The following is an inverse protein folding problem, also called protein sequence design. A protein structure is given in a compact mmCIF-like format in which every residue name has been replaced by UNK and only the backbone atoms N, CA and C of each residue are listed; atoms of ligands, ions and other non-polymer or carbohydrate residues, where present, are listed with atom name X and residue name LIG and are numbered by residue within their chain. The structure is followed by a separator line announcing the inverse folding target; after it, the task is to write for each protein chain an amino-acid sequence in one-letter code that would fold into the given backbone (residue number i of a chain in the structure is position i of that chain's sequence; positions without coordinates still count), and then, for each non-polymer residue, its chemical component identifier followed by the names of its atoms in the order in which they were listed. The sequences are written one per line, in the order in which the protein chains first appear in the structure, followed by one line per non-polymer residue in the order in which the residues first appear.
data_IF_874896068624
#
_entry.id   IF_874896068624
#
_cell.length_a   1.000
_cell.length_b   1.000
_cell.length_c   1.000
_cell.angle_alpha   90.00
_cell.angle_beta   90.00
_cell.angle_gamma   90.00
#
_symmetry.space_group_name_H-M   'P 1'
#
loop_
_entity.id
_entity.type
_entity.pdbx_description
1 polymer ?
#
# COMPACT_ATOMS: atom_id res chain seq x y z
N UNK A 1 -18.33 6.21 1.42
CA UNK A 1 -19.87 5.27 1.19
C UNK A 1 -19.75 4.09 1.67
N UNK A 2 -20.11 3.65 3.10
CA UNK A 2 -20.18 2.44 3.46
C UNK A 2 -21.11 1.25 2.84
N UNK A 3 -19.95 0.53 2.14
CA UNK A 3 -20.41 -0.48 1.28
C UNK A 3 -20.73 -1.81 1.88
N UNK A 4 -22.32 -2.16 1.87
CA UNK A 4 -22.41 -3.39 2.34
C UNK A 4 -21.80 -4.63 1.97
N UNK A 5 -21.29 -5.95 2.31
CA UNK A 5 -20.89 -7.01 1.73
C UNK A 5 -21.29 -7.45 1.03
N UNK A 6 -23.28 -7.60 1.00
CA UNK A 6 -24.25 -7.81 -0.26
C UNK A 6 -23.40 -7.12 -1.96
N UNK A 7 -23.33 -5.98 -1.65
CA UNK A 7 -23.13 -5.75 -2.94
C UNK A 7 -21.92 -5.99 -4.00
N UNK A 8 -21.33 -6.74 -3.23
CA UNK A 8 -20.14 -8.04 -3.71
C UNK A 8 -20.58 -9.26 -4.14
N UNK A 9 -21.98 -9.52 -3.82
CA UNK A 9 -22.88 -10.76 -4.01
C UNK A 9 -22.45 -10.83 -5.78
N UNK A 10 -22.67 -10.03 -6.40
CA UNK A 10 -22.56 -10.16 -8.10
C UNK A 10 -21.70 -10.08 -8.76
N UNK A 11 -20.21 -10.27 -7.54
CA UNK A 11 -19.25 -10.41 -8.15
C UNK A 11 -18.34 -12.03 -7.75
N UNK A 12 -18.63 -12.49 -6.51
CA UNK A 12 -17.83 -13.47 -5.59
C UNK A 12 -19.11 -14.58 -5.52
N UNK A 13 -20.48 -13.96 -5.97
CA UNK A 13 -21.60 -15.19 -5.63
C UNK A 13 -21.85 -15.50 -4.07
N UNK A 14 -23.41 -15.96 -4.09
CA UNK A 14 -24.24 -15.53 -2.92
C UNK A 14 -23.09 -16.88 -1.89
N UNK A 15 -22.17 -18.00 -2.41
CA UNK A 15 -22.10 -18.84 -1.38
C UNK A 15 -20.93 -18.39 -0.96
N UNK A 16 -20.07 -17.00 -1.54
CA UNK A 16 -18.98 -16.58 -0.95
C UNK A 16 -18.87 -15.83 0.08
N UNK A 17 -20.53 -14.82 0.08
CA UNK A 17 -20.83 -13.90 0.97
C UNK A 17 -21.72 -15.00 2.66
N UNK A 18 -22.22 -16.08 2.03
CA UNK A 18 -22.58 -17.13 3.21
C UNK A 18 -21.68 -17.40 4.15
N UNK A 19 -20.39 -18.22 3.27
CA UNK A 19 -19.11 -18.36 3.89
C UNK A 19 -18.45 -17.39 4.82
N UNK A 20 -18.58 -16.20 4.92
CA UNK A 20 -17.97 -15.15 5.53
C UNK A 20 -18.98 -14.89 6.49
N UNK A 21 -20.09 -14.65 6.37
CA UNK A 21 -21.10 -14.96 6.95
C UNK A 21 -21.43 -15.99 8.47
N UNK A 22 -20.80 -17.00 7.92
CA UNK A 22 -21.00 -18.28 8.54
C UNK A 22 -19.73 -18.44 9.31
N UNK A 23 -18.25 -18.20 8.93
CA UNK A 23 -16.75 -17.71 9.62
C UNK A 23 -17.38 -16.78 10.85
N UNK A 24 -17.81 -15.56 10.63
CA UNK A 24 -17.79 -14.56 11.35
C UNK A 24 -18.54 -14.89 12.59
N UNK A 25 -19.78 -15.32 12.78
CA UNK A 25 -20.67 -15.63 13.56
C UNK A 25 -19.72 -15.82 14.92
N UNK A 26 -18.82 -16.69 14.88
CA UNK A 26 -18.14 -17.04 16.06
C UNK A 26 -17.31 -15.73 16.58
N UNK A 27 -17.37 -14.89 15.95
CA UNK A 27 -16.64 -13.69 16.14
C UNK A 27 -17.52 -12.21 16.39
N UNK A 28 -18.99 -12.61 16.27
CA UNK A 28 -19.81 -11.55 16.52
C UNK A 28 -19.14 -10.88 17.55
N UNK A 29 -19.26 -9.29 17.79
CA UNK A 29 -19.08 -8.53 18.50
C UNK A 29 -17.43 -8.54 19.11
N UNK A 30 -16.31 -9.25 18.44
CA UNK A 30 -15.47 -9.14 18.97
C UNK A 30 -14.37 -7.85 18.22
N UNK A 31 -13.68 -6.91 19.05
CA UNK A 31 -13.14 -5.84 18.81
C UNK A 31 -11.86 -6.48 18.48
N UNK A 32 -11.92 -5.90 17.31
CA UNK A 32 -10.79 -5.95 16.31
C UNK A 32 -9.72 -4.41 15.71
N UNK A 33 -8.86 -3.97 15.78
CA UNK A 33 -7.85 -2.53 15.82
C UNK A 33 -6.86 -3.09 14.73
N UNK A 34 -7.08 -2.19 13.89
CA UNK A 34 -6.18 -1.97 12.73
C UNK A 34 -5.20 -1.05 13.28
N UNK A 35 -4.26 -0.70 13.25
CA UNK A 35 -3.05 0.63 12.95
C UNK A 35 -1.91 0.38 12.04
N UNK A 36 -1.65 1.45 11.52
CA UNK A 36 -1.10 1.89 10.61
C UNK A 36 -0.36 3.30 11.31
N UNK A 37 0.78 3.98 9.90
CA UNK A 37 0.94 5.09 9.55
C UNK A 37 0.42 6.13 8.91
N UNK A 38 -0.76 6.31 8.42
CA UNK A 38 -1.32 7.28 7.53
C UNK A 38 -2.78 6.91 7.16
N UNK A 39 -3.26 7.69 7.31
CA UNK A 39 -5.10 7.33 6.67
C UNK A 39 -4.96 7.68 5.37
N UNK A 40 -4.26 8.39 4.47
CA UNK A 40 -4.66 8.62 3.00
C UNK A 40 -3.07 8.44 2.02
N UNK A 41 -3.60 7.69 1.25
CA UNK A 41 -2.02 7.73 0.43
C UNK A 41 -1.86 6.16 0.38
N UNK A 42 -1.25 5.17 -0.24
CA UNK A 42 -0.84 4.03 -0.42
C UNK A 42 -1.58 2.95 -0.11
N UNK A 43 -1.35 1.49 -0.62
CA UNK A 43 -1.74 0.50 -0.59
C UNK A 43 -2.12 0.13 0.83
N UNK A 44 -1.67 -0.11 1.85
CA UNK A 44 -2.43 -0.25 2.83
C UNK A 44 -3.43 0.78 3.76
N UNK A 45 -3.76 2.23 3.67
CA UNK A 45 -4.74 2.92 3.68
C UNK A 45 -5.79 2.57 2.80
N UNK A 46 -5.93 2.22 1.37
CA UNK A 46 -6.71 1.80 0.80
C UNK A 46 -7.01 0.62 1.05
N UNK A 47 -6.54 -0.20 1.59
CA UNK A 47 -7.07 -2.07 1.65
C UNK A 47 -8.02 -1.93 3.06
N UNK A 48 -7.58 -0.84 3.72
CA UNK A 48 -8.30 -0.79 5.25
C UNK A 48 -9.53 0.46 5.30
N UNK A 49 -9.69 1.23 3.93
CA UNK A 49 -11.01 2.00 3.45
C UNK A 49 -11.77 1.17 3.62
N UNK A 50 -11.57 -0.26 3.07
CA UNK A 50 -12.77 -0.98 2.73
C UNK A 50 -12.99 -2.28 3.87
N UNK A 51 -11.82 -2.39 3.97
CA UNK A 51 -11.37 -4.08 4.83
C UNK A 51 -12.13 -3.47 6.40
N UNK A 52 -12.49 -2.46 6.52
CA UNK A 52 -13.03 -2.18 8.30
C UNK A 52 -14.59 -2.13 8.04
N UNK A 53 -14.95 -1.25 7.18
CA UNK A 53 -16.47 -1.61 7.33
C UNK A 53 -16.92 -2.85 7.13
N UNK A 54 -16.17 -3.66 5.65
CA UNK A 54 -16.69 -4.65 5.35
C UNK A 54 -16.52 -5.67 6.56
N UNK A 55 -15.72 -5.77 7.44
CA UNK A 55 -15.18 -6.43 9.08
C UNK A 55 -16.28 -5.86 10.04
N UNK A 56 -17.11 -4.89 10.11
CA UNK A 56 -18.07 -4.39 11.02
C UNK A 56 -19.48 -4.39 10.27
N UNK A 57 -19.63 -5.20 8.59
CA UNK A 57 -20.96 -5.94 8.49
C UNK A 57 -20.99 -7.09 8.09
N UNK A 58 -20.26 -7.77 8.65
CA UNK A 58 -20.63 -9.34 9.74
C UNK A 58 -20.55 -9.67 10.84
N UNK A 59 -20.54 -8.22 11.54
CA UNK A 59 -20.80 -8.25 13.11
C UNK A 59 -19.53 -8.47 14.05
N UNK A 60 -18.22 -7.80 13.60
CA UNK A 60 -17.19 -7.46 14.25
C UNK A 60 -17.36 -6.06 14.67
N UNK A 61 -16.89 -5.42 15.72
CA UNK A 61 -16.39 -4.14 16.07
C UNK A 61 -15.26 -3.96 15.97
N UNK A 62 -14.58 -3.31 14.68
CA UNK A 62 -13.44 -3.13 14.18
C UNK A 62 -13.21 -1.54 13.81
N UNK A 63 -12.07 -1.23 14.50
CA UNK A 63 -11.47 0.13 14.28
C UNK A 63 -10.93 0.37 13.55
N UNK A 64 -10.18 1.72 13.45
CA UNK A 64 -8.77 1.76 12.59
C UNK A 64 -8.22 2.89 13.11
N UNK A 65 -6.75 2.85 13.80
CA UNK A 65 -6.18 3.81 14.77
C UNK A 65 -4.84 4.58 13.48
N UNK A 66 -4.25 5.45 13.53
CA UNK A 66 -3.35 5.95 12.97
C UNK A 66 -2.28 6.83 14.24
N UNK A 67 -0.84 6.26 13.93
CA UNK A 67 0.33 6.76 14.45
C UNK A 67 0.65 7.89 14.06
N UNK A 68 1.32 8.93 14.91
CA UNK A 68 1.15 10.55 14.75
C UNK A 68 2.96 10.28 15.10
N UNK A 69 3.81 11.18 13.99
CA UNK A 69 4.99 11.71 14.92
C UNK A 69 5.47 12.82 13.92
N UNK A 70 6.46 13.80 14.56
CA UNK A 70 6.84 14.83 14.16
C UNK A 70 7.77 14.29 12.85
N UNK A 71 7.90 15.08 11.57
CA UNK A 71 8.85 14.71 10.06
C UNK A 71 10.15 13.76 10.32
N UNK A 72 11.25 14.05 11.41
CA UNK A 72 12.02 12.71 11.49
C UNK A 72 11.92 11.41 12.12
N UNK A 73 10.41 11.29 12.75
CA UNK A 73 9.59 9.83 12.69
C UNK A 73 9.50 9.86 11.78
N UNK A 74 9.26 10.07 10.24
CA UNK A 74 8.78 9.28 8.95
C UNK A 74 9.83 9.31 8.38
N UNK A 75 10.54 10.33 8.28
CA UNK A 75 12.31 9.78 7.73
C UNK A 75 12.81 8.93 8.52
N UNK A 76 13.08 8.92 9.65
CA UNK A 76 13.32 7.09 10.37
C UNK A 76 12.47 5.99 9.55
N UNK A 77 11.37 5.90 10.08
CA UNK A 77 10.69 5.03 9.82
C UNK A 77 10.37 4.28 8.25
N UNK A 78 10.74 5.27 7.10
CA UNK A 78 10.91 5.58 5.41
C UNK A 78 12.55 4.60 5.70
N UNK A 79 13.16 5.13 6.14
CA UNK A 79 14.54 4.09 6.18
C UNK A 79 14.40 2.67 7.10
N UNK A 80 13.54 2.53 7.65
CA UNK A 80 13.14 1.40 8.20
C UNK A 80 12.58 0.38 7.31
N UNK A 81 11.76 1.08 6.35
CA UNK A 81 11.28 0.75 5.20
C UNK A 81 12.01 0.19 4.13
N UNK A 82 12.89 1.66 3.53
CA UNK A 82 13.57 1.16 2.45
C UNK A 82 14.88 -0.02 2.68
N UNK A 83 14.89 -0.06 4.46
CA UNK A 83 16.06 -1.27 4.91
C UNK A 83 15.42 -2.42 4.55
N UNK A 84 14.18 -2.82 5.22
CA UNK A 84 13.49 -3.97 4.80
C UNK A 84 13.31 -4.32 3.53
N UNK A 85 13.11 -3.24 1.74
CA UNK A 85 13.33 -3.98 0.90
C UNK A 85 14.87 -3.81 0.56
N UNK A 86 15.75 -3.96 1.29
CA UNK A 86 17.46 -4.16 0.92
C UNK A 86 18.23 -2.70 0.54
N UNK A 87 18.08 -1.85 0.92
CA UNK A 87 17.97 -1.11 0.73
C UNK A 87 19.53 -0.85 1.77
N UNK A 88 21.12 -0.25 1.46
CA UNK A 88 21.81 -0.21 2.76
C UNK A 88 21.71 1.27 3.16
N UNK A 89 20.88 0.89 4.65
CA UNK A 89 20.62 1.76 5.61
C UNK A 89 21.55 1.67 6.73
N UNK A 90 22.15 2.59 6.90
CA UNK A 90 22.86 3.30 8.35
C UNK A 90 22.05 3.58 9.06
N UNK A 91 21.27 2.32 10.04
CA UNK A 91 20.87 2.03 11.48
C UNK A 91 21.70 3.01 12.30
N UNK A 92 21.07 4.81 12.83
CA UNK A 92 21.71 4.79 14.22
C UNK A 92 21.25 5.22 15.17
N UNK A 93 21.72 5.37 16.64
CA UNK A 93 21.18 5.11 17.99
C UNK A 93 20.11 6.18 17.96
N UNK A 94 20.24 7.58 17.26
CA UNK A 94 19.00 8.83 17.01
C UNK A 94 18.31 8.26 16.55
N UNK A 95 18.20 7.41 15.40
CA UNK A 95 16.86 7.37 14.48
C UNK A 95 16.27 6.15 15.57
N UNK A 96 17.07 5.42 16.53
CA UNK A 96 16.38 4.56 16.99
C UNK A 96 15.85 4.90 18.18
N UNK A 97 16.34 6.07 18.88
CA UNK A 97 15.50 7.20 20.00
C UNK A 97 14.16 7.58 19.56
N UNK A 98 14.24 8.60 18.28
CA UNK A 98 13.15 9.08 17.06
C UNK A 98 11.77 8.10 17.46
N UNK A 99 12.28 7.26 17.23
CA UNK A 99 11.56 5.84 16.51
C UNK A 99 10.98 5.38 18.20
N UNK A 100 11.33 5.04 18.82
CA UNK A 100 11.27 4.42 20.36
C UNK A 100 10.09 5.34 21.06
N UNK A 101 10.74 6.39 20.77
CA UNK A 101 9.95 8.01 21.74
C UNK A 101 8.48 7.89 21.61
N UNK A 102 8.29 8.04 20.08
CA UNK A 102 7.30 8.53 19.15
C UNK A 102 6.39 7.45 19.46
N UNK A 103 6.79 6.35 19.46
CA UNK A 103 6.15 4.92 19.54
C UNK A 103 5.58 5.19 21.18
N UNK A 104 6.54 5.07 21.90
CA UNK A 104 5.77 5.47 23.36
C UNK A 104 5.17 6.62 23.62
N UNK A 105 4.99 7.77 23.04
CA UNK A 105 3.98 8.90 23.13
C UNK A 105 2.33 8.53 22.54
N UNK A 106 2.54 7.62 21.05
CA UNK A 106 1.12 7.29 20.46
C UNK A 106 0.98 5.99 21.43
N UNK A 107 1.42 5.32 21.79
CA UNK A 107 1.25 4.06 22.99
C UNK A 107 -0.02 4.62 23.90
N UNK A 108 0.78 6.01 24.41
CA UNK A 108 -0.71 6.75 26.00
C UNK A 108 -1.36 6.73 25.37
N UNK A 109 -2.07 7.27 24.19
CA UNK A 109 -3.26 7.58 23.97
C UNK A 109 -3.71 6.47 23.07
N UNK A 110 -3.28 5.52 22.62
CA UNK A 110 -3.91 4.48 22.22
C UNK A 110 -3.66 3.34 23.16
N UNK A 111 -3.38 3.18 24.09
CA UNK A 111 -3.44 2.01 25.06
C UNK A 111 -4.79 1.53 25.41
N UNK A 112 -5.99 2.06 26.06
CA UNK A 112 -6.98 2.12 25.98
C UNK A 112 -7.34 1.19 25.50
N UNK A 113 -7.28 1.42 24.17
CA UNK A 113 -8.22 0.87 22.81
C UNK A 113 -7.34 -0.63 22.46
N UNK A 114 -5.98 -0.60 22.85
CA UNK A 114 -5.63 -1.62 22.07
C UNK A 114 -5.80 -2.55 23.03
N UNK A 115 -5.18 -2.55 24.50
CA UNK A 115 -5.39 -3.69 25.50
C UNK A 115 -6.84 -4.25 25.95
N UNK A 116 -8.02 -3.02 25.36
CA UNK A 116 -9.39 -3.56 25.50
C UNK A 116 -9.68 -4.64 24.26
N UNK A 117 -8.92 -4.58 22.75
CA UNK A 117 -9.49 -5.34 21.96
C UNK A 117 -9.05 -6.75 22.16
N UNK A 118 -10.10 -7.43 21.61
CA UNK A 118 -9.96 -8.97 20.68
C UNK A 118 -8.65 -9.28 20.06
N UNK A 119 -8.36 -8.67 18.99
CA UNK A 119 -7.34 -9.00 18.03
C UNK A 119 -7.02 -7.06 17.64
N UNK A 120 -5.55 -7.30 17.67
CA UNK A 120 -4.85 -6.13 17.51
C UNK A 120 -4.15 -6.37 16.34
N UNK A 121 -4.00 -5.75 14.94
CA UNK A 121 -2.95 -6.24 13.94
C UNK A 121 -2.00 -4.52 13.09
N UNK A 122 -0.94 -4.59 13.50
CA UNK A 122 -0.45 -4.03 13.74
C UNK A 122 0.35 -3.95 12.23
N UNK A 123 0.63 -3.12 11.37
CA UNK A 123 0.82 -2.86 10.05
C UNK A 123 1.61 -2.37 9.95
N UNK A 124 3.02 -2.85 9.62
CA UNK A 124 4.26 -2.18 9.20
C UNK A 124 5.27 -2.09 10.11
N UNK A 125 6.27 -1.32 10.03
CA UNK A 125 7.26 -1.42 11.07
C UNK A 125 7.15 -0.33 12.08
N UNK A 126 6.24 0.98 11.17
CA UNK A 126 6.24 2.50 12.00
C UNK A 126 5.31 2.42 12.92
N UNK A 127 4.41 1.83 13.30
CA UNK A 127 3.59 0.79 14.32
C UNK A 127 4.02 -0.05 15.43
N UNK A 128 5.43 -1.18 14.87
CA UNK A 128 5.58 -2.37 15.31
C UNK A 128 5.78 -2.33 16.99
N UNK A 129 6.45 -1.48 17.77
CA UNK A 129 6.73 -1.51 18.39
C UNK A 129 5.99 -0.92 19.99
N UNK A 130 4.81 -0.57 19.19
CA UNK A 130 3.41 -0.28 20.28
C UNK A 130 3.08 -1.45 21.51
N UNK A 131 3.28 -2.52 20.97
CA UNK A 131 3.25 -3.90 21.83
C UNK A 131 3.88 -3.84 23.01
N UNK A 132 5.04 -3.07 23.13
CA UNK A 132 6.26 -3.41 24.09
C UNK A 132 5.12 -2.33 25.14
N UNK A 133 4.38 -1.10 24.86
CA UNK A 133 3.91 -0.29 25.74
C UNK A 133 2.48 -1.05 26.49
N UNK A 134 1.82 -2.13 25.39
CA UNK A 134 0.64 -2.66 26.02
C UNK A 134 0.86 -4.02 26.52
N UNK A 135 1.53 -3.70 28.30
CA UNK A 135 1.81 -5.05 28.90
C UNK A 135 0.48 -5.61 29.52
N UNK A 136 -1.13 -4.83 29.45
CA UNK A 136 -1.83 -5.52 30.17
C UNK A 136 -2.86 -5.61 29.10
N UNK A 137 -2.57 -6.26 27.67
CA UNK A 137 -3.30 -6.78 26.47
C UNK A 137 -3.89 -7.97 27.15
N UNK A 138 -5.30 -7.80 26.79
CA UNK A 138 -6.26 -9.09 26.70
C UNK A 138 -6.31 -9.44 25.70
N UNK A 139 -6.18 -9.27 23.92
CA UNK A 139 -6.46 -10.33 22.98
C UNK A 139 -5.04 -10.55 22.80
N UNK A 140 -5.09 -10.78 21.47
CA UNK A 140 -4.14 -11.31 20.37
C UNK A 140 -3.40 -9.99 19.27
N UNK A 141 -2.23 -10.17 18.74
CA UNK A 141 -1.52 -9.50 18.49
C UNK A 141 -1.36 -9.90 16.95
N UNK A 142 -1.22 -9.13 16.06
CA UNK A 142 -0.67 -9.49 15.13
C UNK A 142 0.21 -9.07 14.21
N UNK A 143 0.94 -8.80 13.69
CA UNK A 143 2.03 -7.75 12.71
C UNK A 143 2.16 -8.32 11.87
N UNK A 144 1.40 -7.20 10.35
CA UNK A 144 1.37 -7.62 9.02
C UNK A 144 2.06 -6.57 8.22
N UNK A 145 3.07 -7.41 7.45
CA UNK A 145 3.88 -6.47 6.86
C UNK A 145 3.48 -6.49 4.94
N UNK A 146 3.41 -5.91 4.79
CA UNK A 146 3.23 -5.42 3.35
C UNK A 146 4.31 -4.86 2.68
N UNK A 147 5.46 -5.33 3.21
CA UNK A 147 6.83 -4.53 2.51
C UNK A 147 7.57 -5.92 2.22
N UNK A 148 8.13 -6.06 0.89
CA UNK A 148 9.24 -7.53 0.24
C UNK A 148 9.94 -7.17 1.27
N UNK A 149 10.00 -8.15 1.86
CA UNK A 149 11.40 -8.35 3.45
C UNK A 149 12.36 -9.63 3.01
N UNK A 150 12.20 -10.06 1.63
CA UNK A 150 12.67 -11.23 1.13
C UNK A 150 14.46 -11.55 1.43
N UNK A 151 14.91 -9.88 1.99
CA UNK A 151 16.15 -9.74 1.17
C UNK A 151 16.53 -8.09 2.48
N UNK A 152 16.13 -8.10 3.29
CA UNK A 152 16.36 -7.18 4.54
C UNK A 152 18.07 -6.72 4.51
N UNK A 153 18.08 -5.55 4.65
CA UNK A 153 19.07 -5.33 5.24
C UNK A 153 19.01 -5.73 7.13
N UNK A 154 20.33 -6.53 7.66
CA UNK A 154 20.48 -6.88 8.89
C UNK A 154 20.45 -6.69 9.64
N UNK A 155 21.05 -5.17 10.32
CA UNK A 155 20.99 -4.27 11.16
C UNK A 155 19.36 -3.57 11.23
N UNK A 156 18.88 -3.45 10.32
CA UNK A 156 17.30 -2.65 10.47
C UNK A 156 16.58 -4.12 11.12
N UNK A 157 16.72 -5.16 10.05
CA UNK A 157 15.89 -6.20 10.33
C UNK A 157 15.79 -6.89 11.48
N UNK A 158 17.08 -6.88 12.69
CA UNK A 158 17.50 -7.46 13.72
C UNK A 158 16.88 -6.60 14.65
N UNK A 159 17.15 -5.50 14.46
CA UNK A 159 16.77 -4.04 15.30
C UNK A 159 14.88 -4.53 15.14
N UNK A 160 14.42 -4.60 14.29
CA UNK A 160 12.37 -4.70 14.07
C UNK A 160 12.38 -5.95 14.45
N UNK A 161 13.02 -6.85 13.96
CA UNK A 161 12.80 -8.36 14.43
C UNK A 161 12.37 -8.48 16.12
N UNK A 162 13.25 -7.55 16.98
CA UNK A 162 13.22 -7.86 18.41
C UNK A 162 12.28 -7.21 19.04
N UNK A 163 11.18 -5.98 18.21
CA UNK A 163 9.74 -5.69 18.18
C UNK A 163 8.82 -6.78 18.25
N UNK A 164 8.74 -7.50 16.99
CA UNK A 164 7.74 -7.83 16.39
C UNK A 164 7.55 -9.81 16.75
N UNK A 165 8.58 -9.86 17.10
CA UNK A 165 8.99 -11.18 18.29
C UNK A 165 8.24 -11.52 19.25
N UNK A 166 7.57 -10.48 19.67
CA UNK A 166 6.40 -10.52 21.18
C UNK A 166 4.78 -10.95 20.62
N UNK A 167 5.03 -10.78 19.44
CA UNK A 167 3.36 -11.20 19.00
C UNK A 167 3.06 -12.16 18.64
N UNK A 168 1.93 -12.47 18.67
CA UNK A 168 1.41 -13.73 18.52
C UNK A 168 1.46 -14.56 17.03
N UNK A 169 1.19 -13.79 16.47
CA UNK A 169 1.73 -14.08 14.96
C UNK A 169 1.86 -12.88 14.35
N UNK A 170 2.62 -13.32 12.88
CA UNK A 170 2.77 -12.01 11.46
C UNK A 170 2.25 -12.73 10.12
N UNK A 171 1.48 -11.72 9.43
CA UNK A 171 0.87 -12.27 8.28
C UNK A 171 2.08 -11.34 7.22
N UNK A 172 2.23 -12.00 6.21
CA UNK A 172 3.30 -11.83 4.72
C UNK A 172 2.41 -11.67 3.70
N UNK A 173 2.65 -10.95 2.48
CA UNK A 173 1.97 -10.88 1.60
C UNK A 173 2.20 -12.47 0.55
N UNK A 174 3.65 -12.89 0.39
CA UNK A 174 4.00 -14.04 -0.01
C UNK A 174 5.31 -14.88 0.72
N UNK A 175 5.12 -16.12 0.15
CA UNK A 175 6.30 -16.37 0.89
C UNK A 175 7.62 -16.38 0.92
N UNK A 176 8.11 -15.82 0.09
CA UNK A 176 9.24 -15.38 0.19
C UNK A 176 9.81 -14.23 0.70
N UNK A 177 9.39 -13.55 1.63
CA UNK A 177 8.90 -12.17 2.22
C UNK A 177 8.65 -12.76 3.36
N UNK A 178 8.82 -14.33 4.41
CA UNK A 178 8.61 -14.86 5.44
C UNK A 178 9.75 -14.55 6.00
N UNK A 179 10.33 -15.02 7.56
CA UNK A 179 11.38 -14.08 8.32
C UNK A 179 11.74 -15.02 9.23
N UNK A 180 10.95 -16.49 9.58
CA UNK A 180 11.18 -17.53 9.99
C UNK A 180 10.67 -16.84 11.66
N UNK A 181 10.03 -16.08 12.12
CA UNK A 181 10.10 -15.86 13.44
C UNK A 181 9.41 -17.01 14.40
N UNK A 182 9.76 -16.43 15.93
CA UNK A 182 9.31 -17.60 16.78
C UNK A 182 8.23 -17.70 16.91
N UNK A 183 7.07 -17.65 16.72
CA UNK A 183 5.67 -17.79 16.79
C UNK A 183 4.99 -17.89 15.08
N UNK A 184 3.35 -18.07 14.92
CA UNK A 184 2.79 -18.60 13.55
C UNK A 184 3.30 -17.19 12.08
N UNK A 185 3.63 -17.77 11.23
CA UNK A 185 3.76 -16.48 9.97
C UNK A 185 2.51 -17.54 9.07
N UNK A 186 2.03 -16.83 8.48
CA UNK A 186 0.82 -16.84 7.54
C UNK A 186 0.62 -16.06 6.30
N UNK A 187 0.29 -16.61 5.39
CA UNK A 187 0.71 -15.65 4.02
C UNK A 187 -0.86 -15.31 3.47
N UNK A 188 -0.71 -14.10 3.63
CA UNK A 188 -2.46 -14.20 3.24
C UNK A 188 -2.06 -12.61 2.27
N UNK A 189 -2.14 -12.90 0.60
CA UNK A 189 -2.30 -11.72 -0.17
C UNK A 189 -3.32 -10.77 -0.07
N UNK A 190 -2.87 -9.37 0.03
CA UNK A 190 -3.80 -8.24 -0.68
C UNK A 190 -4.62 -8.53 -1.45
N UNK A 191 -5.93 -7.67 -1.46
CA UNK A 191 -6.69 -7.86 -2.92
C UNK A 191 -7.31 -6.29 -2.90
N UNK A 192 -7.45 -5.65 -4.09
CA UNK A 192 -8.51 -5.03 -4.53
C UNK A 192 -9.43 -4.92 -4.13
N UNK A 193 -10.15 -3.99 -3.79
CA UNK A 193 -11.50 -3.57 -4.08
C UNK A 193 -12.39 -3.24 -5.32
N UNK A 194 -13.03 -4.29 -6.05
CA UNK A 194 -13.41 -4.31 -7.62
C UNK A 194 -14.49 -3.23 -7.30
N UNK A 195 -14.94 -2.60 -6.77
CA UNK A 195 -15.95 -1.49 -6.37
C UNK A 195 -16.08 -0.51 -6.05
N UNK A 196 -14.18 0.33 -5.85
CA UNK A 196 -13.95 1.10 -5.80
C UNK A 196 -13.50 2.11 -6.78
N UNK A 197 -13.63 3.57 -6.55
CA UNK A 197 -13.60 4.34 -7.38
C UNK A 197 -12.45 4.31 -8.71
N UNK A 198 -11.25 3.64 -8.05
CA UNK A 198 -10.45 3.04 -8.69
C UNK A 198 -10.21 1.64 -9.76
N UNK A 199 -11.34 0.80 -9.16
CA UNK A 199 -12.05 -0.16 -10.25
C UNK A 199 -13.17 -0.62 -10.68
N UNK A 200 -14.19 0.49 -10.34
CA UNK A 200 -15.47 0.47 -10.57
C UNK A 200 -15.13 0.14 -12.27
N UNK A 201 -16.43 0.12 -13.47
CA UNK A 201 -16.67 0.04 -14.39
C UNK A 201 -17.08 1.80 -14.32
N UNK A 202 -16.34 2.20 -15.76
CA UNK A 202 -16.22 3.82 -16.01
C UNK A 202 -16.68 3.70 -18.01
N UNK A 203 -17.59 4.75 -17.99
CA UNK A 203 -17.99 4.92 -19.65
C UNK A 203 -16.75 5.47 -20.80
N UNK A 204 -17.08 5.04 -22.07
CA UNK A 204 -15.87 5.61 -22.68
C UNK A 204 -15.64 7.05 -22.80
N UNK A 205 -16.96 8.15 -22.52
CA UNK A 205 -16.84 9.04 -22.12
C UNK A 205 -16.01 9.90 -21.18
N UNK A 206 -16.54 9.16 -19.91
CA UNK A 206 -15.48 9.68 -18.61
C UNK A 206 -13.93 9.20 -19.14
N UNK A 207 -14.19 7.81 -19.67
CA UNK A 207 -12.10 7.93 -20.02
C UNK A 207 -11.53 9.08 -20.58
N UNK A 208 -12.54 9.50 -21.93
CA UNK A 208 -12.19 10.24 -22.94
C UNK A 208 -12.12 11.81 -22.36
N UNK A 209 -13.27 12.03 -21.35
CA UNK A 209 -13.34 13.44 -20.95
C UNK A 209 -11.99 13.45 -19.46
N UNK A 210 -11.37 12.55 -19.09
CA UNK A 210 -10.51 12.59 -18.11
C UNK A 210 -9.53 12.82 -19.21
N UNK A 211 -8.97 12.01 -19.68
CA UNK A 211 -7.59 12.19 -20.78
C UNK A 211 -7.13 13.78 -21.65
N UNK A 212 -8.43 14.11 -21.47
CA UNK A 212 -8.39 15.31 -22.40
C UNK A 212 -8.39 16.52 -21.21
N UNK A 213 -8.89 15.99 -19.82
CA UNK A 213 -8.43 17.31 -18.85
C UNK A 213 -6.90 17.36 -18.35
N UNK A 214 -6.37 15.59 -18.60
CA UNK A 214 -4.93 15.39 -18.35
C UNK A 214 -3.97 16.28 -19.29
N UNK A 215 -4.59 16.36 -20.32
CA UNK A 215 -3.97 16.73 -21.65
C UNK A 215 -3.33 15.72 -22.10
N UNK A 216 -3.79 14.48 -22.10
CA UNK A 216 -3.27 12.89 -22.85
C UNK A 216 -3.69 12.49 -24.00
N UNK A 217 -2.89 12.73 -24.87
CA UNK A 217 -3.71 12.71 -26.46
C UNK A 217 -4.02 11.09 -26.28
N UNK A 218 -5.21 10.55 -27.33
CA UNK A 218 -5.34 9.11 -27.29
C UNK A 218 -5.52 8.78 -29.06
N UNK A 219 -4.60 9.87 -29.86
CA UNK A 219 -3.94 9.15 -30.89
C UNK A 219 -3.11 7.97 -31.26
N UNK A 220 -2.06 7.74 -29.95
CA UNK A 220 -1.53 6.51 -30.08
C UNK A 220 -1.46 5.65 -28.85
N UNK A 221 -1.43 4.37 -29.07
CA UNK A 221 -1.09 3.45 -28.01
C UNK A 221 -0.51 3.68 -26.51
N UNK A 222 -1.57 3.87 -25.36
CA UNK A 222 -0.88 4.60 -24.43
C UNK A 222 0.03 3.56 -23.56
N UNK A 223 1.42 3.66 -22.70
CA UNK A 223 2.13 3.02 -22.10
C UNK A 223 1.92 3.71 -20.45
N UNK A 224 1.36 2.69 -19.81
CA UNK A 224 1.00 3.83 -18.36
C UNK A 224 2.02 3.13 -17.29
N UNK A 225 2.89 3.85 -16.55
CA UNK A 225 3.08 3.26 -15.12
C UNK A 225 2.24 4.27 -14.11
N UNK A 226 1.83 3.03 -13.26
CA UNK A 226 0.58 3.74 -11.92
C UNK A 226 1.59 3.58 -10.67
N UNK A 227 2.72 4.43 -10.10
CA UNK A 227 2.67 4.16 -8.67
C UNK A 227 3.02 5.53 -8.10
N UNK A 228 3.44 5.34 -6.77
CA UNK A 228 4.28 6.72 -6.18
C UNK A 228 5.63 6.63 -6.73
N UNK A 229 6.16 7.86 -7.38
CA UNK A 229 7.03 8.54 -7.43
C UNK A 229 8.27 8.14 -6.27
N UNK A 230 8.85 6.88 -6.43
CA UNK A 230 9.38 6.33 -5.18
C UNK A 230 11.12 5.42 -6.35
N UNK A 231 11.99 5.18 -5.69
CA UNK A 231 12.90 4.96 -6.66
C UNK A 231 13.29 3.16 -6.26
N UNK A 232 12.00 2.72 -5.50
CA UNK A 232 11.82 0.84 -6.16
C UNK A 232 11.01 1.35 -7.33
N UNK A 233 10.07 2.21 -7.73
CA UNK A 233 9.00 1.87 -8.96
C UNK A 233 10.02 1.86 -9.31
N UNK A 234 11.40 2.78 -9.67
CA UNK A 234 12.13 3.17 -11.05
C UNK A 234 11.66 3.26 -12.21
N UNK A 235 10.67 5.00 -11.82
CA UNK A 235 10.13 5.27 -13.00
C UNK A 235 11.38 6.29 -14.08
N UNK A 236 12.61 5.97 -13.53
CA UNK A 236 13.75 6.41 -14.78
C UNK A 236 13.85 5.01 -15.87
N UNK A 237 14.18 4.00 -15.22
CA UNK A 237 14.47 3.26 -16.00
C UNK A 237 13.15 2.78 -16.60
N UNK A 238 11.92 2.79 -16.74
CA UNK A 238 10.72 3.14 -17.11
C UNK A 238 11.14 4.08 -18.50
N UNK A 239 11.45 5.37 -18.32
CA UNK A 239 11.60 6.11 -19.57
C UNK A 239 12.96 5.86 -20.30
N UNK A 240 13.59 5.03 -19.68
CA UNK A 240 15.08 4.80 -20.75
C UNK A 240 14.35 3.34 -21.37
N UNK A 241 13.70 2.36 -20.66
CA UNK A 241 13.24 1.52 -21.89
C UNK A 241 12.11 2.36 -22.83
N UNK A 242 11.46 3.00 -22.61
CA UNK A 242 10.78 3.99 -23.53
C UNK A 242 11.56 4.65 -24.36
N UNK A 243 12.62 5.48 -24.63
CA UNK A 243 13.82 5.99 -25.24
C UNK A 243 14.26 4.61 -26.09
N UNK A 244 14.05 3.46 -25.85
CA UNK A 244 15.04 2.50 -26.37
C UNK A 244 14.53 2.24 -27.65
N UNK A 245 12.96 2.21 -27.79
CA UNK A 245 11.81 2.30 -28.15
C UNK A 245 12.41 3.41 -29.99
N UNK A 246 12.69 4.45 -29.41
CA UNK A 246 13.15 5.31 -30.70
C UNK A 246 12.33 5.27 -31.72
N UNK A 247 11.06 5.45 -31.50
CA UNK A 247 10.37 5.72 -32.58
C UNK A 247 9.73 4.77 -33.47
N UNK A 248 10.45 3.84 -33.49
CA UNK A 248 10.69 2.02 -34.14
C UNK A 248 8.85 2.12 -33.50
N UNK A 249 8.16 1.91 -32.31
CA UNK A 249 6.48 1.63 -32.22
C UNK A 249 5.78 3.01 -31.65
N UNK A 250 4.96 3.55 -32.59
CA UNK A 250 4.33 4.98 -31.87
C UNK A 250 3.57 4.63 -30.89
N UNK A 251 3.98 5.35 -29.91
CA UNK A 251 3.33 5.11 -28.54
C UNK A 251 3.88 6.75 -28.01
N UNK A 252 2.78 6.40 -26.46
CA UNK A 252 3.14 7.38 -25.43
C UNK A 252 3.21 6.61 -24.41
N UNK A 253 3.80 7.37 -23.55
CA UNK A 253 4.26 6.68 -22.14
C UNK A 253 4.17 7.98 -20.99
N UNK A 254 2.65 7.96 -19.97
CA UNK A 254 2.22 8.11 -19.03
C UNK A 254 2.79 7.31 -17.96
N UNK A 255 3.55 8.05 -17.13
CA UNK A 255 3.97 7.83 -15.72
C UNK A 255 2.81 9.06 -14.53
N UNK A 256 1.80 8.31 -13.83
CA UNK A 256 0.99 8.53 -13.13
C UNK A 256 1.36 8.30 -11.90
N UNK A 257 1.14 9.01 -10.40
CA UNK A 257 0.67 8.94 -9.65
C UNK A 257 1.03 10.49 -8.37
N UNK A 258 1.30 9.80 -7.27
CA UNK A 258 1.43 11.14 -6.46
C UNK A 258 2.23 10.22 -5.16
N UNK A 259 2.46 11.77 -4.17
CA UNK A 259 2.95 11.33 -2.76
C UNK A 259 2.38 10.78 -1.62
N UNK A 260 2.49 9.71 -0.50
CA UNK A 260 1.72 9.64 0.37
C UNK A 260 2.52 10.50 1.44
N UNK A 261 1.56 11.20 2.55
CA UNK A 261 1.69 11.98 3.47
C UNK A 261 2.86 11.55 4.63
N UNK A 262 3.56 10.28 4.27
CA UNK A 262 4.31 9.72 5.35
C UNK A 262 5.99 9.27 4.35
N UNK A 263 5.86 9.85 2.65
CA UNK A 263 6.94 9.79 2.19
C UNK A 263 7.64 11.15 1.77
N UNK A 264 9.07 11.18 2.36
CA UNK A 264 10.02 12.29 2.33
C UNK A 264 10.05 12.25 0.67
N UNK A 265 10.81 11.57 0.32
CA UNK A 265 11.34 11.24 -1.05
C UNK A 265 10.71 11.23 -2.56
N UNK A 266 9.22 11.82 -1.76
CA UNK A 266 9.11 11.26 -3.19
C UNK A 266 8.91 12.83 -4.73
N UNK A 267 8.97 13.92 -3.85
CA UNK A 267 9.37 15.31 -4.56
C UNK A 267 10.72 15.38 -5.29
N UNK A 268 11.95 14.90 -4.52
CA UNK A 268 12.89 14.67 -5.59
C UNK A 268 13.23 13.48 -6.44
N UNK A 269 12.34 12.48 -6.23
CA UNK A 269 12.20 11.47 -7.25
C UNK A 269 11.46 11.77 -8.36
N UNK A 270 10.16 12.67 -8.16
CA UNK A 270 9.18 13.88 -9.39
C UNK A 270 10.61 14.63 -10.50
N UNK A 271 11.64 15.14 -9.57
CA UNK A 271 11.91 15.80 -9.82
C UNK A 271 13.01 15.11 -11.04
N UNK A 272 13.96 14.78 -10.75
CA UNK A 272 14.55 13.67 -11.47
C UNK A 272 13.99 12.59 -12.86
N UNK A 273 12.51 12.42 -12.51
CA UNK A 273 11.92 12.07 -13.54
C UNK A 273 11.71 12.83 -14.54
N UNK A 274 10.97 14.42 -14.29
CA UNK A 274 10.85 15.48 -15.01
C UNK A 274 12.52 15.51 -15.72
N UNK A 275 13.38 15.85 -15.32
CA UNK A 275 14.58 15.78 -15.36
C UNK A 275 15.00 14.43 -16.87
N UNK A 276 14.67 13.63 -16.31
CA UNK A 276 14.90 12.53 -17.39
C UNK A 276 13.66 12.65 -18.51
N UNK A 277 12.63 13.05 -18.29
CA UNK A 277 12.05 13.17 -19.61
C UNK A 277 12.61 13.77 -20.61
N UNK A 278 13.20 14.95 -20.33
CA UNK A 278 14.48 15.77 -21.24
C UNK A 278 13.00 16.51 -22.37
N UNK A 279 12.26 16.93 -21.52
CA UNK A 279 10.84 17.70 -22.71
C UNK A 279 9.95 16.80 -24.15
N UNK A 280 10.58 15.54 -24.05
CA UNK A 280 9.84 14.28 -24.82
C UNK A 280 8.36 14.30 -24.43
N UNK A 281 7.71 14.91 -26.06
CA UNK A 281 6.51 15.64 -26.23
C UNK A 281 5.66 14.24 -26.08
N UNK A 282 6.33 13.01 -26.23
CA UNK A 282 5.35 11.71 -25.80
C UNK A 282 5.43 11.10 -24.70
N UNK A 283 6.25 11.76 -23.90
CA UNK A 283 6.12 11.10 -22.40
C UNK A 283 5.51 11.92 -21.69
N UNK A 284 4.33 11.88 -20.82
CA UNK A 284 3.26 12.65 -19.79
C UNK A 284 3.81 12.29 -18.39
N UNK A 285 4.12 13.06 -17.84
CA UNK A 285 4.13 12.89 -15.96
C UNK A 285 2.89 13.83 -15.45
N UNK A 286 2.52 13.03 -14.21
CA UNK A 286 1.53 13.23 -13.83
C UNK A 286 1.33 13.47 -12.38
N UNK A 287 1.63 14.63 -11.74
CA UNK A 287 1.61 14.33 -10.04
C UNK A 287 0.39 14.66 -9.90
N UNK A 288 -0.65 13.69 -8.76
CA UNK A 288 -1.92 13.39 -9.06
C UNK A 288 -1.77 13.18 -7.64
N UNK A 289 -2.75 13.85 -7.16
CA UNK A 289 -3.24 14.08 -5.74
C UNK A 289 -3.92 12.31 -4.95
N UNK A 290 -3.40 12.37 -4.12
CA UNK A 290 -3.86 10.92 -3.21
C UNK A 290 -5.25 10.37 -3.61
N UNK A 291 -6.20 10.97 -3.63
CA UNK A 291 -7.40 10.73 -4.18
C UNK A 291 -7.78 10.69 -5.27
N UNK A 292 -7.37 10.90 -6.61
CA UNK A 292 -7.32 10.71 -7.57
C UNK A 292 -7.67 9.14 -8.03
N UNK A 293 -8.56 8.88 -7.58
CA UNK A 293 -8.97 7.05 -8.01
C UNK A 293 -9.39 7.00 -9.11
N UNK A 294 -10.53 7.78 -9.31
CA UNK A 294 -11.59 7.32 -10.68
C UNK A 294 -10.64 7.80 -12.00
N UNK A 295 -9.61 9.26 -11.81
CA UNK A 295 -8.29 9.90 -13.00
C UNK A 295 -7.20 8.29 -13.17
N UNK A 296 -7.13 8.03 -11.97
CA UNK A 296 -6.16 6.16 -12.42
C UNK A 296 -6.41 5.33 -13.06
N UNK A 297 -7.80 5.32 -12.68
CA UNK A 297 -8.82 3.74 -12.89
C UNK A 297 -9.02 4.48 -14.38
N UNK A 298 -9.80 5.60 -15.27
CA UNK A 298 -9.66 6.38 -16.40
C UNK A 298 -8.10 5.92 -17.47
N UNK A 299 -6.98 5.96 -16.51
CA UNK A 299 -5.97 6.14 -17.23
C UNK A 299 -5.30 4.52 -17.53
N UNK A 300 -5.53 3.60 -16.76
CA UNK A 300 -5.41 2.26 -16.24
C UNK A 300 -6.30 1.91 -17.44
N UNK A 301 -7.83 2.28 -17.99
CA UNK A 301 -8.51 1.51 -18.80
C UNK A 301 -8.20 2.01 -20.11
N UNK A 302 -7.37 3.48 -20.30
CA UNK A 302 -7.39 4.01 -21.29
C UNK A 302 -5.81 3.31 -21.97
N UNK A 303 -5.29 2.75 -20.86
CA UNK A 303 -3.89 1.80 -21.57
C UNK A 303 -3.73 0.91 -22.11
N UNK A 304 -2.92 0.65 -23.35
CA UNK A 304 -2.47 -0.63 -24.37
C UNK A 304 -1.73 -1.24 -23.26
N UNK A 305 -0.89 -1.26 -22.50
CA UNK A 305 -0.33 -1.75 -21.65
C UNK A 305 -0.02 -1.10 -20.16
N UNK A 306 -0.45 -1.59 -18.93
CA UNK A 306 0.14 -1.30 -17.76
C UNK A 306 1.66 -1.53 -17.44
N UNK A 307 2.64 -0.69 -17.01
CA UNK A 307 4.23 -1.37 -17.17
C UNK A 307 4.56 -1.21 -15.22
N UNK A 308 4.80 -2.53 -14.40
CA UNK A 308 5.09 -2.56 -13.66
C UNK A 308 6.74 -2.90 -13.13
N UNK A 309 7.65 -1.89 -13.42
CA UNK A 309 8.98 -2.19 -13.75
C UNK A 309 9.66 -1.85 -11.97
N UNK A 310 8.66 -2.07 -10.87
CA UNK A 310 9.39 -2.06 -9.55
C UNK A 310 10.67 -2.93 -9.39
N UNK A 311 11.92 -2.36 -8.79
CA UNK A 311 12.91 -3.44 -8.14
C UNK A 311 12.92 -4.02 -7.12
N UNK A 312 11.68 -3.28 -6.20
CA UNK A 312 11.38 -4.53 -5.22
C UNK A 312 10.17 -3.85 -5.26
N UNK A 313 9.09 -4.77 -4.65
CA UNK A 313 7.33 -4.85 -4.48
C UNK A 313 6.98 -5.56 -3.43
N UNK A 314 6.25 -4.91 -2.60
CA UNK A 314 5.36 -5.79 -1.84
C UNK A 314 4.42 -6.61 -2.30
N UNK A 315 3.54 -6.09 -3.40
CA UNK A 315 2.68 -7.38 -4.07
C UNK A 315 2.09 -6.69 -5.51
N UNK A 316 2.12 -5.43 -5.72
CA UNK A 316 1.55 -4.47 -6.29
C UNK A 316 0.26 -4.45 -6.79
N UNK A 317 -0.74 -4.20 -6.31
CA UNK A 317 -1.85 -3.81 -6.27
C UNK A 317 -1.78 -3.09 -7.74
N UNK A 318 -1.53 -2.62 -8.15
CA UNK A 318 -1.48 -1.76 -9.79
C UNK A 318 -1.78 -2.97 -10.72
N UNK A 319 -0.53 -3.98 -10.77
CA UNK A 319 -1.20 -5.35 -11.46
C UNK A 319 -2.54 -5.89 -11.52
N UNK A 320 -2.63 -6.27 -10.23
CA UNK A 320 -4.19 -6.25 -10.17
C UNK A 320 -5.03 -5.73 -10.42
N UNK A 321 -5.21 -4.21 -10.26
CA UNK A 321 -6.31 -3.19 -10.61
C UNK A 321 -6.04 -3.72 -12.23
N UNK A 322 -4.79 -3.48 -13.06
CA UNK A 322 -4.74 -3.54 -14.49
C UNK A 322 -5.19 -4.78 -15.04
N UNK A 323 -5.12 -5.77 -14.19
CA UNK A 323 -5.72 -7.20 -14.57
C UNK A 323 -7.25 -7.32 -14.82
N UNK A 324 -7.80 -6.79 -12.96
CA UNK A 324 -8.98 -6.78 -13.24
C UNK A 324 -10.04 -5.84 -14.63
N UNK A 325 -9.01 -4.85 -15.17
CA UNK A 325 -9.93 -4.18 -16.13
C UNK A 325 -9.29 -4.85 -17.53
N UNK A 326 -8.69 -5.90 -17.83
CA UNK A 326 -8.23 -7.03 -18.25
C UNK A 326 -7.18 -6.52 -19.42
N UNK A 327 -5.92 -5.76 -18.67
CA UNK A 327 -5.00 -4.66 -19.43
C UNK A 327 -3.66 -5.66 -19.29
N UNK A 328 -2.84 -5.87 -20.27
CA UNK A 328 -1.85 -6.67 -20.14
C UNK A 328 -0.87 -5.96 -19.25
N UNK A 329 -0.18 -6.12 -18.68
CA UNK A 329 0.75 -5.74 -17.75
C UNK A 329 2.10 -6.76 -17.78
N UNK A 330 3.12 -5.47 -18.27
CA UNK A 330 4.93 -6.13 -17.87
C UNK A 330 5.51 -5.25 -17.21
#
# INVERSE_FOLDING_TARGET
MNRALKTYERIVGSNAISQLRQLARDLTGARVVHVNSTRVGGGVAEILDWLVPLMNDVGLETSWEVIRGPAVFYQTTKAFHNGLQGADVRLTQRMIEIYERTVAECAEELRPTLEAADLVIIHDPQPAALLEHCGNRRGKWVWRCHIDASRPNRKVWNYLRSKVNGYDASIFSMPDFTQHLDHPEFIIAPSIDPLSDKNCDLSEDEISSTLEELEVPRDLPILTQISRFDQFKDPIGVIDAFNLLNGSVPCRLVLAGGGATDDPEAAAVLDEVRDASNGNDRIHILDLPADAHRTINALQRASAIVIQKSTQEGFGLTVTEAMWKGKPVI
#
